data_IF_432655347991
#
_entry.id   IF_432655347991
#
_cell.length_a   1.000
_cell.length_b   1.000
_cell.length_c   1.000
_cell.angle_alpha   90.00
_cell.angle_beta   90.00
_cell.angle_gamma   90.00
#
_symmetry.space_group_name_H-M   'P 1'
#
loop_
_entity.id
_entity.type
_entity.pdbx_description
1 polymer ?
#
# COMPACT_ATOMS: atom_id res chain seq x y z
N UNK A 1 -8.32 -18.84 -11.01
CA UNK A 1 -6.77 -18.65 -12.12
C UNK A 1 -7.30 -17.20 -12.48
N UNK A 2 -8.30 -16.45 -12.81
CA UNK A 2 -7.96 -15.42 -13.58
C UNK A 2 -7.22 -14.21 -13.01
N UNK A 3 -7.86 -13.92 -11.26
CA UNK A 3 -6.96 -13.26 -10.72
C UNK A 3 -5.44 -13.34 -10.57
N UNK A 4 -5.05 -14.71 -10.48
CA UNK A 4 -3.37 -15.06 -10.54
C UNK A 4 -2.74 -14.53 -12.20
N UNK A 5 -3.50 -14.24 -13.03
CA UNK A 5 -3.03 -14.25 -14.61
C UNK A 5 -3.14 -12.60 -14.38
N UNK A 6 -4.56 -11.82 -13.70
CA UNK A 6 -4.03 -10.19 -13.43
C UNK A 6 -2.86 -9.62 -12.99
N UNK A 7 -2.53 -10.79 -11.55
CA UNK A 7 -1.37 -10.83 -10.70
C UNK A 7 -0.19 -10.59 -11.64
N UNK A 8 -0.22 -11.50 -12.63
CA UNK A 8 0.91 -11.45 -13.51
C UNK A 8 2.02 -12.64 -13.10
N UNK A 9 1.43 -13.61 -11.98
CA UNK A 9 1.68 -14.90 -11.42
C UNK A 9 2.44 -15.79 -13.16
N UNK A 10 1.56 -16.36 -13.44
CA UNK A 10 2.28 -16.83 -14.97
C UNK A 10 3.52 -16.53 -15.64
N UNK A 11 3.26 -15.18 -15.74
CA UNK A 11 4.43 -14.31 -16.09
C UNK A 11 5.93 -14.23 -15.49
N UNK A 12 5.80 -14.89 -14.05
CA UNK A 12 6.43 -14.01 -13.14
C UNK A 12 6.91 -12.72 -12.39
N UNK A 13 6.24 -11.94 -13.10
CA UNK A 13 6.51 -10.59 -13.10
C UNK A 13 4.85 -9.98 -12.93
N UNK A 14 4.86 -9.17 -12.16
CA UNK A 14 3.69 -8.34 -11.71
C UNK A 14 3.06 -7.41 -13.32
N UNK A 15 1.80 -7.61 -13.42
CA UNK A 15 1.19 -6.72 -14.52
C UNK A 15 0.77 -5.45 -14.16
N UNK A 16 0.63 -5.26 -12.94
CA UNK A 16 -0.48 -3.47 -12.61
C UNK A 16 1.29 -2.77 -13.10
N UNK A 17 2.73 -3.06 -12.43
CA UNK A 17 3.67 -2.20 -12.87
C UNK A 17 4.10 -2.27 -14.06
N UNK A 18 4.04 -3.15 -15.22
CA UNK A 18 3.72 -3.35 -16.15
C UNK A 18 3.02 -2.29 -17.07
N UNK A 19 1.75 -2.44 -16.84
CA UNK A 19 1.05 -1.70 -17.77
C UNK A 19 0.82 -0.55 -17.52
N UNK A 20 1.01 0.14 -16.10
CA UNK A 20 0.74 1.52 -15.91
C UNK A 20 1.82 2.53 -16.72
N UNK A 21 2.57 1.76 -17.14
CA UNK A 21 3.63 3.13 -18.20
C UNK A 21 3.29 3.35 -19.78
N UNK A 22 2.30 2.48 -20.06
CA UNK A 22 1.30 3.02 -21.14
C UNK A 22 0.36 4.20 -21.10
N UNK A 23 -0.70 3.73 -19.95
CA UNK A 23 -1.36 5.28 -19.32
C UNK A 23 -0.53 6.41 -19.64
N UNK A 24 0.05 6.15 -18.01
CA UNK A 24 0.80 7.19 -18.32
C UNK A 24 1.95 8.29 -18.99
N UNK A 25 2.18 7.24 -20.20
CA UNK A 25 3.43 7.90 -21.40
C UNK A 25 2.07 8.57 -21.92
N UNK A 26 0.98 7.80 -22.60
CA UNK A 26 -0.07 8.47 -23.51
C UNK A 26 -0.74 9.49 -22.72
N UNK A 27 -1.20 9.67 -21.79
CA UNK A 27 -1.65 10.64 -21.20
C UNK A 27 -1.08 11.97 -20.88
N UNK A 28 0.28 12.02 -20.47
CA UNK A 28 1.42 13.35 -21.17
C UNK A 28 1.65 13.48 -22.34
N UNK A 29 1.39 12.10 -22.88
CA UNK A 29 1.86 12.99 -24.28
C UNK A 29 0.29 13.51 -25.10
N UNK A 30 -0.73 12.82 -24.74
CA UNK A 30 -1.51 13.44 -25.65
C UNK A 30 -2.04 14.78 -24.98
N UNK A 31 -1.53 15.15 -23.30
CA UNK A 31 -1.35 16.69 -22.61
C UNK A 31 -0.46 17.08 -23.42
N UNK A 32 0.47 17.08 -24.13
CA UNK A 32 1.98 17.74 -24.50
C UNK A 32 1.11 18.50 -26.30
N UNK A 33 0.70 17.43 -26.75
CA UNK A 33 0.14 17.42 -28.51
C UNK A 33 -1.31 18.37 -27.97
N UNK A 34 -2.09 18.21 -26.92
CA UNK A 34 -2.81 19.76 -26.30
C UNK A 34 -2.48 20.78 -26.37
N UNK A 35 -1.94 20.76 -25.59
CA UNK A 35 -0.94 22.31 -25.44
C UNK A 35 -0.91 22.64 -27.01
N UNK A 36 0.28 22.39 -27.69
CA UNK A 36 0.60 22.53 -28.71
C UNK A 36 -0.88 22.92 -29.61
N UNK A 37 -1.82 21.87 -30.00
CA UNK A 37 -2.60 22.24 -30.61
C UNK A 37 -3.55 23.57 -30.16
N UNK A 38 -3.50 23.65 -28.39
CA UNK A 38 -3.94 25.05 -27.89
C UNK A 38 -3.46 26.62 -28.50
N UNK A 39 -1.98 26.33 -28.69
CA UNK A 39 -1.17 27.94 -28.73
C UNK A 39 -1.06 27.93 -30.22
N UNK A 40 -1.90 26.55 -30.89
CA UNK A 40 -1.77 27.15 -32.56
C UNK A 40 -0.80 27.18 -33.22
N UNK A 41 0.75 26.70 -32.56
CA UNK A 41 2.23 26.43 -33.33
C UNK A 41 2.07 25.52 -33.97
N UNK A 42 1.27 24.77 -34.74
CA UNK A 42 1.62 24.35 -35.74
C UNK A 42 0.20 23.72 -36.51
N UNK A 43 -0.20 23.25 -37.96
CA UNK A 43 -1.36 23.63 -38.57
C UNK A 43 -2.20 21.79 -38.58
N UNK A 44 -1.25 20.82 -38.04
CA UNK A 44 -1.12 19.49 -38.30
C UNK A 44 -2.12 18.82 -37.70
N UNK A 45 -2.54 17.99 -37.76
CA UNK A 45 -3.80 17.31 -37.04
C UNK A 45 -3.42 17.16 -35.50
N UNK A 46 -3.03 17.55 -34.54
CA UNK A 46 -2.66 17.90 -33.32
C UNK A 46 -3.77 16.84 -32.47
N UNK A 47 -4.57 17.67 -32.66
CA UNK A 47 -6.02 17.25 -31.56
C UNK A 47 -6.31 15.54 -32.49
N UNK A 48 -6.48 15.60 -33.22
CA UNK A 48 -6.15 13.40 -33.84
C UNK A 48 -5.38 13.07 -33.03
N UNK A 49 -4.19 13.65 -33.03
CA UNK A 49 -2.88 12.83 -32.33
C UNK A 49 -3.18 12.47 -31.00
N UNK A 50 -3.90 13.74 -30.43
CA UNK A 50 -4.15 13.42 -28.56
C UNK A 50 -4.81 12.64 -28.74
N UNK A 51 -6.16 12.60 -29.35
CA UNK A 51 -7.08 11.85 -28.93
C UNK A 51 -6.75 10.10 -29.27
N UNK A 52 -6.19 10.27 -30.02
CA UNK A 52 -5.81 8.33 -30.31
C UNK A 52 -4.57 8.20 -29.43
N UNK A 53 -3.78 8.90 -28.97
CA UNK A 53 -2.83 9.05 -27.69
C UNK A 53 -3.87 8.79 -26.57
N UNK A 54 -4.51 9.23 -26.59
CA UNK A 54 -5.77 9.36 -25.21
C UNK A 54 -6.56 8.26 -25.84
N UNK A 55 -7.15 7.75 -26.33
CA UNK A 55 -7.69 6.22 -26.94
C UNK A 55 -7.24 5.23 -26.11
N UNK A 56 -5.66 4.96 -26.71
CA UNK A 56 -4.54 3.47 -26.38
C UNK A 56 -4.86 3.89 -24.70
N UNK A 57 -4.38 5.51 -24.48
CA UNK A 57 -4.05 5.40 -22.75
C UNK A 57 -5.61 4.88 -21.72
N UNK A 58 -6.80 5.33 -22.52
CA UNK A 58 -7.91 4.77 -21.86
C UNK A 58 -8.32 3.22 -21.47
N UNK A 59 -8.05 2.83 -22.88
CA UNK A 59 -7.55 1.89 -23.35
C UNK A 59 -6.61 0.63 -21.85
N UNK A 60 -5.22 1.04 -22.47
CA UNK A 60 -4.17 0.65 -21.73
C UNK A 60 -4.92 0.81 -20.02
N UNK A 61 -5.49 2.15 -19.51
CA UNK A 61 -5.78 2.22 -18.38
C UNK A 61 -6.66 1.56 -17.47
N UNK A 62 -7.76 0.65 -18.45
CA UNK A 62 -8.44 -0.48 -17.93
C UNK A 62 -7.98 -1.58 -17.67
N UNK A 63 -7.37 -1.83 -18.33
CA UNK A 63 -6.17 -3.06 -18.33
C UNK A 63 -5.24 -2.99 -16.77
N UNK A 64 -5.03 -1.68 -16.49
CA UNK A 64 -3.85 -1.59 -15.64
C UNK A 64 -4.75 -1.48 -14.23
N UNK A 65 -6.23 -1.01 -14.19
CA UNK A 65 -7.33 -1.02 -12.94
C UNK A 65 -7.64 -2.53 -13.03
N UNK A 66 -7.64 -3.56 -13.94
CA UNK A 66 -8.24 -5.24 -13.75
C UNK A 66 -6.61 -5.48 -12.71
N UNK A 67 -5.55 -4.67 -13.34
CA UNK A 67 -4.33 -5.84 -12.76
C UNK A 67 -4.35 -4.97 -10.93
N UNK A 68 -4.29 -3.79 -11.23
CA UNK A 68 -4.20 -2.92 -9.58
C UNK A 68 -5.37 -3.71 -8.93
N UNK A 69 -6.86 -3.67 -8.97
CA UNK A 69 -7.51 -4.52 -7.71
C UNK A 69 -7.13 -5.54 -7.81
N UNK A 70 -6.64 -6.59 -8.67
CA UNK A 70 -6.41 -7.85 -7.96
C UNK A 70 -5.23 -7.57 -7.81
N UNK A 71 -4.26 -6.73 -7.46
CA UNK A 71 -3.33 -6.62 -6.57
C UNK A 71 -3.51 -6.23 -4.96
N UNK A 72 -4.25 -5.34 -5.48
CA UNK A 72 -4.79 -4.35 -3.87
C UNK A 72 -5.82 -5.58 -3.33
N UNK A 73 -6.69 -6.62 -4.29
CA UNK A 73 -6.77 -7.35 -2.70
C UNK A 73 -6.00 -8.44 -1.88
N UNK A 74 -4.57 -8.45 -2.23
CA UNK A 74 -3.61 -9.21 -1.74
C UNK A 74 -3.04 -8.58 -0.43
N UNK A 75 -3.35 -6.67 -0.29
CA UNK A 75 -2.84 -5.96 1.00
C UNK A 75 -3.99 -6.34 1.55
N UNK A 76 -3.01 -6.97 3.13
CA UNK A 76 -3.97 -6.94 4.70
C UNK A 76 -4.41 -5.79 4.79
N UNK A 77 -5.53 -6.32 5.22
CA UNK A 77 -7.03 -5.09 5.85
C UNK A 77 -5.93 -4.14 7.28
N UNK A 78 -5.36 -4.72 8.16
CA UNK A 78 -4.76 -4.25 8.96
C UNK A 78 -3.32 -3.39 8.54
N UNK A 79 -2.67 -4.37 7.63
CA UNK A 79 -1.62 -3.41 6.96
C UNK A 79 -0.97 -1.44 6.33
N UNK A 80 -0.18 -0.99 7.33
CA UNK A 80 -0.06 0.50 7.14
C UNK A 80 -0.56 1.17 5.53
N UNK A 81 0.12 0.37 4.79
CA UNK A 81 -0.34 0.97 3.25
C UNK A 81 -1.55 1.12 2.74
N UNK A 82 -2.49 0.15 3.76
CA UNK A 82 -4.09 0.25 3.19
C UNK A 82 -4.48 1.72 2.65
N UNK A 83 -4.75 2.73 3.60
CA UNK A 83 -5.12 3.67 3.47
C UNK A 83 -4.59 4.35 1.75
N UNK A 84 -3.14 4.02 2.10
CA UNK A 84 -2.64 5.44 1.06
C UNK A 84 -3.21 4.09 -0.74
N UNK A 85 -3.24 2.69 -0.66
CA UNK A 85 -3.55 2.22 -1.79
C UNK A 85 -5.05 2.51 -2.16
N UNK A 86 -5.75 3.23 -0.77
CA UNK A 86 -6.95 3.04 -1.53
C UNK A 86 -7.15 4.51 -1.90
N UNK A 87 -6.53 5.42 -1.48
CA UNK A 87 -6.06 6.90 -1.98
C UNK A 87 -5.73 7.05 -3.42
N UNK A 88 -4.25 6.34 -3.42
CA UNK A 88 -4.06 6.02 -4.81
C UNK A 88 -5.10 5.24 -5.79
N UNK A 89 -5.72 4.30 -5.68
CA UNK A 89 -6.78 3.98 -6.41
C UNK A 89 -8.03 5.11 -6.73
N UNK A 90 -8.08 5.92 -5.79
CA UNK A 90 -9.54 6.52 -5.71
C UNK A 90 -9.14 7.72 -6.78
N UNK A 91 -7.41 8.40 -7.01
CA UNK A 91 -6.98 9.20 -7.78
C UNK A 91 -6.93 9.07 -9.19
N UNK A 92 -6.43 7.75 -9.05
CA UNK A 92 -6.66 7.52 -10.54
C UNK A 92 -7.59 6.63 -11.43
N UNK A 93 -8.70 6.34 -10.62
CA UNK A 93 -9.89 5.98 -10.95
C UNK A 93 -10.61 7.28 -11.71
N UNK A 94 -10.58 8.42 -10.86
CA UNK A 94 -10.93 9.81 -11.12
C UNK A 94 -9.89 10.24 -12.05
N UNK A 95 -8.86 9.97 -12.44
CA UNK A 95 -7.66 10.72 -13.16
C UNK A 95 -8.42 10.54 -15.00
N UNK A 96 -8.65 9.07 -14.58
CA UNK A 96 -9.51 8.19 -15.59
C UNK A 96 -10.38 8.26 -16.32
N UNK A 97 -11.22 8.63 -15.29
CA UNK A 97 -12.51 9.35 -15.72
C UNK A 97 -12.75 10.62 -16.45
N UNK A 98 -11.85 11.38 -15.82
CA UNK A 98 -11.58 12.60 -16.79
C UNK A 98 -11.15 12.47 -18.28
N UNK A 99 -10.54 11.66 -17.83
CA UNK A 99 -9.83 11.21 -19.60
C UNK A 99 -10.78 10.29 -20.59
N UNK A 100 -11.73 9.99 -19.88
CA UNK A 100 -12.77 9.31 -20.81
C UNK A 100 -14.08 10.35 -21.04
N UNK A 101 -14.18 11.14 -19.71
CA UNK A 101 -14.84 12.23 -20.29
C UNK A 101 -14.06 12.98 -21.16
N UNK A 102 -13.00 13.47 -21.15
CA UNK A 102 -12.45 13.89 -22.42
C UNK A 102 -12.53 13.63 -23.35
N UNK A 103 -12.23 12.40 -23.87
CA UNK A 103 -11.86 11.30 -24.62
C UNK A 103 -13.72 11.15 -25.38
N UNK A 104 -14.64 11.01 -24.93
CA UNK A 104 -16.27 11.42 -25.56
C UNK A 104 -16.70 12.68 -25.44
N UNK A 105 -16.02 13.67 -24.96
CA UNK A 105 -16.24 14.92 -25.83
C UNK A 105 -15.53 15.48 -27.18
N UNK A 106 -14.51 14.55 -27.29
CA UNK A 106 -13.89 14.65 -28.60
C UNK A 106 -14.58 13.61 -29.95
N UNK A 107 -15.18 13.07 -29.22
CA UNK A 107 -15.63 12.01 -30.28
C UNK A 107 -17.24 12.48 -30.57
N UNK A 108 -17.53 13.44 -30.16
CA UNK A 108 -18.29 14.38 -30.53
C UNK A 108 -18.35 15.88 -31.19
N UNK A 109 -16.89 15.89 -31.22
CA UNK A 109 -16.63 17.07 -32.02
C UNK A 109 -15.27 16.62 -32.68
N UNK A 110 -14.75 15.92 -33.46
CA UNK A 110 -13.78 14.73 -34.37
C UNK A 110 -12.96 16.11 -35.62
N UNK A 111 -13.90 17.13 -35.38
CA UNK A 111 -12.81 18.15 -36.66
C UNK A 111 -12.55 19.11 -35.84
N UNK A 112 -12.49 19.44 -34.91
CA UNK A 112 -11.82 20.72 -33.97
C UNK A 112 -10.50 20.70 -34.46
N UNK A 113 -10.34 22.02 -35.27
CA UNK A 113 -8.80 22.31 -35.73
C UNK A 113 -7.93 22.86 -34.70
N UNK A 114 -8.06 23.05 -33.64
CA UNK A 114 -7.46 23.58 -32.04
C UNK A 114 -8.25 22.99 -31.21
N UNK A 115 -7.41 22.43 -30.27
CA UNK A 115 -7.64 21.61 -28.88
C UNK A 115 -8.66 22.88 -27.95
N UNK A 116 -9.91 22.86 -27.53
CA UNK A 116 -10.57 23.89 -26.78
C UNK A 116 -10.37 24.04 -25.28
N UNK A 117 -10.51 25.14 -24.52
CA UNK A 117 -9.25 25.31 -23.25
C UNK A 117 -10.17 24.27 -22.36
N UNK A 118 -11.25 24.30 -22.18
CA UNK A 118 -11.88 22.94 -21.24
C UNK A 118 -11.52 20.94 -21.23
N UNK A 119 -11.07 21.28 -22.44
CA UNK A 119 -10.24 19.86 -23.17
C UNK A 119 -8.68 20.02 -22.56
N UNK A 120 -8.23 20.79 -23.00
CA UNK A 120 -6.73 21.17 -22.04
C UNK A 120 -6.88 21.17 -20.05
N UNK A 121 -8.25 21.74 -19.85
CA UNK A 121 -8.02 21.69 -18.23
C UNK A 121 -8.45 20.55 -17.87
N UNK A 122 -9.39 19.57 -18.89
CA UNK A 122 -9.60 18.21 -18.28
C UNK A 122 -7.70 17.01 -18.52
N UNK A 123 -7.38 17.34 -19.41
CA UNK A 123 -5.85 17.13 -19.65
C UNK A 123 -5.11 17.36 -18.23
N UNK A 124 -4.84 18.62 -18.20
CA UNK A 124 -3.70 19.23 -17.32
C UNK A 124 -4.24 18.32 -16.10
N UNK A 125 -5.52 18.31 -15.34
CA UNK A 125 -5.94 18.21 -14.11
C UNK A 125 -5.96 16.23 -13.85
N UNK A 126 -6.35 15.55 -15.14
CA UNK A 126 -6.19 14.33 -15.34
C UNK A 126 -4.26 14.03 -15.09
N UNK A 127 -3.38 14.59 -15.89
CA UNK A 127 -1.83 14.49 -15.82
C UNK A 127 -1.30 14.72 -13.99
N UNK A 128 -1.66 15.95 -13.82
CA UNK A 128 -1.37 16.21 -12.18
C UNK A 128 -2.10 15.31 -10.86
N UNK A 129 -3.23 14.85 -11.12
CA UNK A 129 -3.43 13.63 -10.85
C UNK A 129 -2.65 11.95 -10.99
N UNK A 130 -2.28 12.13 -11.86
CA UNK A 130 -1.10 10.61 -12.28
C UNK A 130 0.08 11.19 -11.57
N UNK A 131 0.59 12.13 -11.72
CA UNK A 131 1.68 12.65 -11.16
C UNK A 131 1.84 12.70 -9.70
N UNK A 132 0.83 12.99 -8.92
CA UNK A 132 1.06 13.21 -7.49
C UNK A 132 0.26 11.23 -7.08
N UNK A 133 -0.14 10.96 -7.82
CA UNK A 133 -0.91 9.68 -7.42
C UNK A 133 0.26 8.54 -7.45
N UNK A 134 1.31 8.60 -8.88
CA UNK A 134 2.93 7.99 -9.30
C UNK A 134 3.87 8.02 -7.86
N UNK A 135 3.78 9.64 -7.11
CA UNK A 135 4.34 9.86 -5.87
C UNK A 135 4.02 8.40 -4.82
N UNK A 136 2.32 7.95 -4.99
CA UNK A 136 1.99 7.53 -3.58
C UNK A 136 2.13 5.86 -4.47
N UNK A 137 2.25 5.81 -5.32
CA UNK A 137 2.65 4.54 -5.92
C UNK A 137 4.20 4.02 -5.67
N UNK A 138 4.44 4.85 -5.72
CA UNK A 138 6.37 4.83 -5.18
C UNK A 138 6.57 4.69 -4.09
N UNK A 139 5.82 5.25 -3.00
CA UNK A 139 6.40 4.88 -1.28
C UNK A 139 5.60 3.82 -0.99
N UNK A 140 4.04 3.24 -2.13
CA UNK A 140 3.91 2.06 -2.02
C UNK A 140 4.79 0.51 -2.02
N UNK A 141 5.30 0.77 -3.07
CA UNK A 141 6.02 -0.09 -3.34
C UNK A 141 7.59 -0.09 -3.04
N UNK A 142 8.51 1.49 -2.85
CA UNK A 142 9.71 1.15 -2.33
C UNK A 142 9.39 1.36 -0.55
N UNK A 143 9.02 2.31 -0.32
CA UNK A 143 8.93 2.28 1.51
C UNK A 143 8.06 1.21 1.95
N UNK A 144 6.39 0.95 1.51
CA UNK A 144 5.50 0.23 2.19
C UNK A 144 6.10 -1.37 1.69
N UNK A 145 6.58 -1.65 0.50
CA UNK A 145 7.02 -2.87 -0.01
C UNK A 145 5.86 -3.95 -0.78
N UNK A 146 4.81 -3.06 -0.63
CA UNK A 146 3.73 -3.50 -1.13
C UNK A 146 4.05 -4.33 -3.25
N UNK A 147 3.68 -5.34 -2.66
CA UNK A 147 4.08 -6.02 -4.11
C UNK A 147 5.30 -6.59 -4.96
N UNK A 148 6.48 -6.63 -3.29
CA UNK A 148 7.74 -6.75 -3.56
C UNK A 148 7.81 -7.83 -2.64
N UNK A 149 8.36 -8.76 -3.29
CA UNK A 149 9.02 -10.30 -2.14
C UNK A 149 7.64 -11.23 -1.99
N UNK A 150 7.70 -12.03 -0.69
CA UNK A 150 6.61 -12.39 -0.19
C UNK A 150 5.09 -11.77 0.04
N UNK A 151 5.05 -10.31 -0.50
CA UNK A 151 3.76 -9.89 -0.01
C UNK A 151 3.17 -10.95 -1.18
N UNK A 152 3.26 -11.22 -1.70
CA UNK A 152 2.56 -12.11 -3.41
C UNK A 152 1.55 -13.12 -2.51
N UNK A 153 1.54 -13.60 -1.05
CA UNK A 153 0.67 -14.17 -0.76
C UNK A 153 -0.33 -13.71 0.33
N UNK A 154 -1.48 -13.62 -0.01
CA UNK A 154 -2.40 -13.08 1.21
C UNK A 154 -2.19 -14.11 2.56
N UNK A 155 -1.63 -13.27 3.41
CA UNK A 155 -1.90 -13.35 5.05
C UNK A 155 -2.99 -13.33 5.68
N UNK A 156 -4.18 -14.03 6.31
CA UNK A 156 -5.06 -13.63 7.08
C UNK A 156 -4.41 -13.35 8.01
N UNK A 157 -5.18 -12.72 9.42
CA UNK A 157 -4.89 -11.79 10.22
C UNK A 157 -5.03 -12.96 11.47
N UNK A 158 -4.30 -13.32 12.09
CA UNK A 158 -4.29 -14.67 13.24
C UNK A 158 -5.36 -14.29 14.05
N UNK A 159 -6.09 -15.51 14.24
CA UNK A 159 -7.57 -15.70 14.91
C UNK A 159 -7.06 -15.45 16.08
N UNK A 160 -5.98 -15.58 16.76
CA UNK A 160 -5.89 -15.29 18.18
C UNK A 160 -5.34 -13.87 18.44
N UNK A 161 -6.10 -13.03 17.71
CA UNK A 161 -5.51 -11.57 18.29
C UNK A 161 -6.76 -10.95 18.84
N UNK A 162 -6.04 -10.63 20.10
CA UNK A 162 -6.85 -9.88 21.38
C UNK A 162 -6.95 -8.38 20.76
N UNK A 163 -8.47 -7.88 21.32
CA UNK A 163 -8.84 -6.48 20.48
C UNK A 163 -9.16 -6.37 22.36
N UNK A 164 -8.45 -4.85 22.30
CA UNK A 164 -8.61 -4.34 23.85
C UNK A 164 -9.29 -2.47 22.84
N UNK A 165 -9.41 -1.62 24.10
CA UNK A 165 -9.54 0.07 23.81
C UNK A 165 -8.84 0.21 25.00
N UNK A 166 -8.05 1.53 24.65
CA UNK A 166 -7.65 2.08 25.70
C UNK A 166 -8.48 2.91 26.61
N UNK A 167 -10.34 2.70 26.54
CA UNK A 167 -11.16 2.98 27.69
C UNK A 167 -10.96 2.71 28.91
N UNK A 168 -10.19 1.17 28.60
CA UNK A 168 -9.73 0.12 29.71
C UNK A 168 -8.83 0.46 30.32
N UNK A 169 -7.82 1.24 30.19
CA UNK A 169 -6.43 1.65 30.69
C UNK A 169 -7.08 2.31 32.00
N UNK A 170 -6.35 2.03 32.62
CA UNK A 170 -5.81 2.46 34.50
C UNK A 170 -4.49 2.88 34.75
N UNK A 171 -4.45 4.06 35.08
CA UNK A 171 -3.38 4.66 35.74
C UNK A 171 -2.00 4.54 34.31
N UNK A 172 -3.01 4.63 32.93
CA UNK A 172 -2.01 4.90 31.98
C UNK A 172 -1.82 3.01 31.42
N UNK A 173 -1.70 2.59 32.00
CA UNK A 173 -1.46 0.78 32.00
C UNK A 173 -2.96 0.21 31.35
N UNK A 174 -2.71 -0.50 30.07
CA UNK A 174 -3.90 -0.65 29.17
C UNK A 174 -4.05 -2.07 29.36
N UNK A 175 -4.89 -3.19 30.41
CA UNK A 175 -5.13 -4.61 30.45
C UNK A 175 -5.40 -4.90 28.96
N UNK A 176 -4.37 -6.29 29.03
CA UNK A 176 -4.48 -7.07 27.45
C UNK A 176 -5.27 -8.43 27.53
N UNK A 177 -4.55 -9.31 28.59
CA UNK A 177 -5.03 -10.59 28.37
C UNK A 177 -4.42 -11.49 29.75
N UNK A 178 -4.90 -12.44 29.89
CA UNK A 178 -4.36 -13.25 31.34
C UNK A 178 -2.94 -13.86 30.86
N UNK A 179 -1.72 -13.89 31.78
CA UNK A 179 -0.66 -14.21 31.64
C UNK A 179 -0.60 -16.04 31.32
N UNK A 180 -1.43 -16.90 30.72
CA UNK A 180 -1.21 -18.00 30.94
C UNK A 180 -1.99 -17.80 28.87
N UNK A 181 -2.13 -16.89 28.54
CA UNK A 181 -2.68 -16.94 27.40
C UNK A 181 -1.50 -16.38 26.21
N UNK A 182 -0.05 -16.45 26.95
CA UNK A 182 0.89 -15.71 26.33
C UNK A 182 1.67 -17.05 26.55
N UNK A 183 2.02 -18.31 25.99
CA UNK A 183 3.07 -19.35 26.41
C UNK A 183 4.56 -18.50 26.49
N UNK A 184 5.71 -18.93 27.46
CA UNK A 184 7.13 -18.80 27.20
C UNK A 184 7.83 -19.00 26.08
N UNK A 185 8.37 -18.52 25.25
CA UNK A 185 8.86 -18.28 24.03
C UNK A 185 7.70 -17.91 23.02
N UNK A 186 6.56 -17.98 23.14
CA UNK A 186 5.36 -17.28 22.31
C UNK A 186 5.22 -15.89 22.35
N UNK A 187 4.30 -15.24 21.05
CA UNK A 187 4.05 -14.32 20.62
C UNK A 187 2.50 -14.32 20.35
N UNK A 188 2.02 -12.74 21.05
CA UNK A 188 0.41 -12.56 20.65
C UNK A 188 0.26 -11.03 20.29
N UNK A 189 -0.64 -11.32 19.53
CA UNK A 189 -1.06 -9.69 18.70
C UNK A 189 -2.05 -9.35 19.78
N UNK A 190 -1.76 -7.64 19.43
CA UNK A 190 -3.02 -6.80 20.29
C UNK A 190 -3.26 -5.79 19.52
N UNK A 191 -4.85 -5.68 19.49
CA UNK A 191 -4.96 -4.54 18.53
C UNK A 191 -5.74 -3.35 19.71
N UNK A 192 -5.12 -2.48 19.58
CA UNK A 192 -5.92 -1.38 20.68
C UNK A 192 -6.39 0.18 20.17
N UNK A 193 -7.82 -0.01 19.68
CA UNK A 193 -8.58 1.11 19.26
C UNK A 193 -7.35 1.66 17.67
N UNK A 194 -7.02 0.55 17.01
CA UNK A 194 -6.34 0.41 15.32
C UNK A 194 -5.11 0.70 15.51
N UNK A 195 -4.20 1.14 17.07
CA UNK A 195 -2.90 1.03 17.33
C UNK A 195 -2.51 -0.75 17.36
N UNK A 196 -1.62 -1.07 16.38
CA UNK A 196 -1.62 -2.72 16.64
C UNK A 196 -0.36 -3.03 17.28
N UNK A 197 0.02 -3.86 18.49
CA UNK A 197 1.81 -4.43 19.05
C UNK A 197 1.29 -5.65 18.89
N UNK A 198 2.26 -6.28 19.16
CA UNK A 198 2.73 -6.93 19.93
C UNK A 198 3.32 -7.69 21.41
N UNK A 199 2.94 -8.74 21.95
CA UNK A 199 3.27 -9.14 22.75
C UNK A 199 3.91 -10.25 22.92
N UNK A 200 5.26 -10.39 23.86
CA UNK A 200 6.06 -11.83 24.04
C UNK A 200 6.18 -11.93 25.21
N UNK A 201 6.51 -13.58 26.09
CA UNK A 201 6.72 -13.77 26.67
C UNK A 201 8.39 -14.75 26.87
N UNK A 202 8.80 -14.34 27.39
CA UNK A 202 10.23 -15.08 27.38
C UNK A 202 11.38 -15.12 28.84
N UNK A 203 11.24 -16.23 29.48
CA UNK A 203 11.95 -16.29 30.64
C UNK A 203 10.65 -15.97 31.82
N UNK A 204 9.81 -16.14 31.20
CA UNK A 204 8.65 -15.36 32.51
C UNK A 204 8.37 -14.33 32.27
N UNK A 205 9.06 -13.38 31.97
CA UNK A 205 8.88 -11.61 31.52
C UNK A 205 7.91 -11.77 30.41
N UNK A 206 7.52 -10.09 30.19
CA UNK A 206 6.80 -9.82 28.80
C UNK A 206 7.19 -8.74 28.84
N UNK A 207 7.20 -9.09 27.63
CA UNK A 207 7.37 -7.26 26.51
C UNK A 207 6.79 -7.04 25.71
N UNK A 208 6.69 -5.87 24.89
CA UNK A 208 5.71 -5.32 23.93
C UNK A 208 6.43 -4.26 23.19
N UNK A 209 6.01 -4.41 22.09
CA UNK A 209 6.61 -4.00 20.88
C UNK A 209 5.61 -3.42 19.82
N UNK A 210 5.85 -2.81 18.62
CA UNK A 210 5.30 -2.28 17.61
C UNK A 210 5.25 -3.58 16.58
N UNK A 211 3.69 -4.45 16.42
CA UNK A 211 3.98 -5.19 15.53
C UNK A 211 4.46 -5.29 14.43
N UNK A 212 4.75 -4.22 13.38
CA UNK A 212 5.05 -4.41 12.03
C UNK A 212 6.32 -4.16 12.09
N UNK A 213 7.45 -5.07 11.04
CA UNK A 213 8.54 -5.06 11.20
C UNK A 213 9.12 -3.72 10.50
N UNK A 214 9.91 -2.97 10.67
CA UNK A 214 10.09 -1.95 10.00
C UNK A 214 11.33 -1.95 8.65
N UNK A 215 11.36 -3.18 8.02
CA UNK A 215 11.97 -3.12 7.01
C UNK A 215 11.00 -3.17 5.90
N UNK A 216 9.48 -3.70 6.04
CA UNK A 216 8.90 -3.77 4.96
C UNK A 216 7.61 -4.78 5.77
N UNK A 217 7.23 -4.00 7.03
CA UNK A 217 5.78 -4.36 7.87
C UNK A 217 5.28 -5.55 7.62
N UNK A 218 6.37 -6.30 8.18
CA UNK A 218 6.22 -8.32 8.28
C UNK A 218 4.95 -8.21 10.09
N UNK A 219 4.05 -8.85 9.91
CA UNK A 219 3.44 -9.03 11.17
C UNK A 219 4.18 -9.93 12.26
N UNK A 220 5.20 -8.97 13.41
CA UNK A 220 6.66 -9.68 13.99
C UNK A 220 5.84 -10.62 15.03
N UNK A 221 4.47 -10.78 15.43
CA UNK A 221 3.69 -11.64 16.30
C UNK A 221 3.74 -12.62 15.40
N UNK A 222 3.61 -12.91 14.42
CA UNK A 222 4.01 -14.41 13.39
C UNK A 222 4.78 -14.63 13.37
N UNK A 223 5.41 -14.29 13.78
CA UNK A 223 7.61 -15.07 13.34
C UNK A 223 7.77 -15.52 14.71
N UNK A 224 9.02 -16.23 14.60
CA UNK A 224 9.85 -16.69 15.61
C UNK A 224 10.62 -15.84 16.64
N UNK A 225 10.59 -16.78 17.90
CA UNK A 225 11.06 -15.97 19.23
C UNK A 225 11.65 -17.01 19.84
N UNK A 226 13.13 -16.64 19.86
CA UNK A 226 14.04 -17.23 20.53
C UNK A 226 15.42 -16.13 20.99
N UNK A 227 15.94 -16.57 22.24
CA UNK A 227 16.49 -15.75 22.76
C UNK A 227 16.39 -13.91 23.00
N UNK A 228 15.43 -14.03 23.21
CA UNK A 228 15.33 -11.99 23.35
C UNK A 228 14.97 -11.84 22.08
N UNK A 229 14.82 -11.91 21.05
CA UNK A 229 15.35 -11.97 19.46
C UNK A 229 13.58 -12.39 18.77
N UNK A 230 12.54 -11.69 18.45
CA UNK A 230 12.12 -11.90 17.07
C UNK A 230 12.48 -12.05 15.58
N UNK A 231 12.42 -12.98 15.18
CA UNK A 231 12.62 -13.52 13.86
C UNK A 231 11.27 -13.02 13.07
N UNK A 232 11.58 -11.83 11.98
CA UNK A 232 10.09 -11.79 10.71
C UNK A 232 9.82 -12.63 10.60
N UNK A 233 8.77 -13.31 9.97
CA UNK A 233 8.67 -14.37 9.10
C UNK A 233 8.18 -14.34 7.55
N UNK A 234 8.78 -12.21 7.28
CA UNK A 234 8.84 -12.51 6.13
C UNK A 234 10.69 -12.52 5.41
N UNK A 235 11.20 -11.51 5.69
CA UNK A 235 12.90 -11.19 5.21
C UNK A 235 13.83 -11.66 6.43
N UNK A 236 13.26 -12.57 7.51
CA UNK A 236 13.73 -12.65 8.42
C UNK A 236 14.70 -11.83 9.30
N UNK A 237 14.42 -10.17 9.55
CA UNK A 237 14.80 -9.53 10.38
C UNK A 237 14.67 -9.59 12.02
N UNK A 238 15.82 -10.02 12.41
CA UNK A 238 15.29 -9.83 14.02
C UNK A 238 15.67 -8.83 14.90
N UNK A 239 14.71 -8.58 15.94
CA UNK A 239 15.02 -7.27 16.95
C UNK A 239 14.79 -8.09 18.14
N UNK A 240 15.99 -7.56 19.00
CA UNK A 240 16.46 -7.45 20.27
C UNK A 240 14.38 -6.91 20.82
N UNK A 241 13.67 -7.84 21.84
CA UNK A 241 12.36 -7.12 21.74
C UNK A 241 12.39 -6.65 23.47
N UNK A 242 13.45 -6.56 24.16
CA UNK A 242 13.95 -5.53 25.01
C UNK A 242 13.97 -4.52 24.79
N UNK A 243 14.64 -4.05 24.07
CA UNK A 243 15.82 -2.90 23.44
C UNK A 243 14.75 -2.67 22.16
N UNK A 244 14.57 -3.51 21.29
CA UNK A 244 13.49 -2.84 20.12
C UNK A 244 15.02 -2.78 19.14
N UNK A 245 15.83 -3.32 19.43
CA UNK A 245 17.65 -2.62 18.62
C UNK A 245 17.16 -3.96 17.66
N UNK A 246 17.78 -3.52 15.95
CA UNK A 246 17.89 -4.52 14.80
C UNK A 246 19.29 -5.03 15.72
N UNK A 247 18.88 -6.18 15.48
CA UNK A 247 20.29 -7.46 15.62
C UNK A 247 20.55 -8.23 14.56
N UNK A 248 19.68 -8.32 13.56
CA UNK A 248 20.26 -8.71 12.13
C UNK A 248 19.20 -7.92 11.17
N UNK A 249 19.07 -7.96 9.89
CA UNK A 249 18.83 -7.28 8.79
C UNK A 249 18.06 -8.31 7.92
N UNK A 250 17.16 -7.95 6.93
CA UNK A 250 17.45 -6.36 6.09
C UNK A 250 17.31 -5.31 6.74
N UNK A 251 16.41 -5.51 7.75
CA UNK A 251 15.70 -3.91 8.91
C UNK A 251 17.34 -3.12 9.00
N UNK A 252 16.69 -1.79 9.14
CA UNK A 252 17.89 -0.95 9.63
C UNK A 252 16.83 0.05 10.45
N UNK A 253 16.28 0.00 10.84
CA UNK A 253 15.19 1.64 11.88
C UNK A 253 14.94 0.24 12.94
N UNK A 254 15.39 0.15 13.74
CA UNK A 254 14.98 0.37 15.66
C UNK A 254 13.36 0.15 15.75
N UNK A 255 12.64 -1.33 16.24
CA UNK A 255 11.28 -0.83 17.03
C UNK A 255 10.89 -0.22 17.83
N UNK A 256 9.52 0.39 17.74
CA UNK A 256 9.58 0.80 18.92
C UNK A 256 9.30 0.18 19.72
N UNK A 257 9.36 -0.58 21.46
CA UNK A 257 8.77 -0.67 22.44
C UNK A 257 8.02 0.25 23.21
N UNK A 258 7.43 -0.61 24.07
CA UNK A 258 6.49 -0.57 24.91
C UNK A 258 6.76 -1.48 26.82
N UNK A 259 6.44 -0.42 27.63
CA UNK A 259 6.32 -1.24 28.33
C UNK A 259 5.27 -2.08 28.80
N UNK A 260 5.39 -2.96 29.60
CA UNK A 260 5.03 -4.52 29.60
C UNK A 260 5.10 -4.83 31.16
N UNK A 261 3.63 -5.39 31.83
CA UNK A 261 4.33 -6.16 33.05
C UNK A 261 2.78 -6.90 33.20
N UNK A 262 3.30 -7.81 34.48
CA UNK A 262 2.29 -8.63 34.65
C UNK A 262 1.93 -8.23 36.27
N UNK A 263 0.60 -7.91 36.18
CA UNK A 263 -0.04 -7.85 38.02
C UNK A 263 -1.17 -8.65 38.35
N UNK A 264 -1.21 -9.39 38.88
CA UNK A 264 -2.08 -10.38 39.95
C UNK A 264 -2.56 -11.17 38.61
N UNK A 265 -1.78 -11.95 37.58
CA UNK A 265 -2.04 -12.89 36.67
C UNK A 265 -2.46 -12.18 35.61
N UNK A 266 -2.50 -10.50 35.26
CA UNK A 266 -2.71 -10.30 33.90
C UNK A 266 -1.97 -9.33 33.32
N UNK A 267 -1.80 -9.50 31.79
CA UNK A 267 -0.85 -8.23 31.36
C UNK A 267 -1.58 -7.39 31.31
N UNK A 268 -0.17 -6.51 31.28
CA UNK A 268 -1.01 -4.85 30.87
C UNK A 268 0.30 -4.52 30.59
N UNK A 269 -0.03 -3.12 29.38
CA UNK A 269 0.94 -2.86 28.31
C UNK A 269 0.84 -1.06 28.23
N UNK A 270 1.70 -0.43 27.78
CA UNK A 270 1.65 1.36 27.97
C UNK A 270 2.45 1.81 27.04
#
# INVERSE_FOLDING_TARGET
>A
MFKAFLQGKPFGHPLHPALVHFPIGLFILSLALDIISYLGLTSNGLFRAAFYAMTIGVAMGVFAVAAGLADRSDIRLDHPARKTANLHMTLNLSALGLFVINLFLRLRQPDLAITPFVYLLFSLLGVGIILFSGYLGGTMVYDDGVGVGRHRRYTRIPRRTIRVSNRTAQDGWLPVCDDNEVQDGGTLRVVCDGNIVAIAKQGGEVFAFQEFCTHRYGPLSEGKLADHQVECPWHRSRFDIRTGKVVEGPAKVDLKIYSAVIRSGKIYIR
#
